data_IF_305518418644
#
_entry.id   IF_305518418644
#
_cell.length_a   1.000
_cell.length_b   1.000
_cell.length_c   1.000
_cell.angle_alpha   90.00
_cell.angle_beta   90.00
_cell.angle_gamma   90.00
#
_symmetry.space_group_name_H-M   'P 1'
#
loop_
_entity.id
_entity.type
_entity.pdbx_description
1 polymer ?
#
# COMPACT_ATOMS: atom_id res chain seq x y z
N UNK A 1 -18.15 23.18 0.28
CA UNK A 1 -17.17 23.19 -0.58
C UNK A 1 -17.80 23.21 -2.16
N UNK A 2 -16.72 24.34 -2.69
CA UNK A 2 -17.19 25.11 -4.05
C UNK A 2 -17.88 24.17 -5.01
N UNK A 3 -18.37 22.75 -5.17
CA UNK A 3 -19.14 21.93 -5.98
C UNK A 3 -20.27 21.19 -5.52
N UNK A 4 -20.19 21.01 -4.20
CA UNK A 4 -21.84 20.57 -3.78
C UNK A 4 -21.55 19.34 -3.68
N UNK A 5 -20.33 18.83 -2.58
CA UNK A 5 -20.23 17.63 -2.48
C UNK A 5 -20.58 17.38 -0.91
N UNK A 6 -21.63 16.38 -0.73
CA UNK A 6 -21.35 16.04 0.79
C UNK A 6 -20.85 15.36 1.45
N UNK A 7 -20.45 15.76 2.78
CA UNK A 7 -19.53 14.51 3.59
C UNK A 7 -20.31 13.90 4.90
N UNK A 8 -20.31 12.46 5.04
CA UNK A 8 -20.67 11.98 5.66
C UNK A 8 -19.87 11.44 6.73
N UNK A 9 -19.39 12.54 7.89
CA UNK A 9 -18.19 11.64 8.80
C UNK A 9 -18.88 10.71 9.83
N UNK A 10 -18.03 10.15 10.17
CA UNK A 10 -18.26 8.93 11.41
C UNK A 10 -19.32 8.15 10.71
N UNK A 11 -19.55 7.52 10.25
CA UNK A 11 -20.30 6.49 9.05
C UNK A 11 -19.78 6.24 8.19
N UNK A 12 -19.14 5.12 8.83
CA UNK A 12 -18.87 4.20 7.83
C UNK A 12 -19.43 3.11 6.88
N UNK A 13 -19.27 3.09 5.56
CA UNK A 13 -20.00 1.93 4.96
C UNK A 13 -20.22 0.39 5.25
N UNK A 14 -21.07 -0.44 4.97
CA UNK A 14 -21.20 -1.51 5.80
C UNK A 14 -21.85 -2.46 4.94
N UNK A 15 -22.60 -2.22 3.79
CA UNK A 15 -23.50 -2.67 2.87
C UNK A 15 -23.24 -2.25 1.54
N UNK A 16 -23.25 -2.46 0.34
CA UNK A 16 -23.42 -2.08 -1.03
C UNK A 16 -25.17 -2.87 -1.25
N UNK A 17 -25.60 -1.76 -1.52
CA UNK A 17 -27.42 -1.57 -1.96
C UNK A 17 -27.10 -2.45 -3.69
N UNK A 18 -27.96 -3.77 -3.93
CA UNK A 18 -28.10 -4.22 -5.06
C UNK A 18 -29.22 -4.46 -5.53
N UNK A 19 -29.74 -3.99 -7.03
CA UNK A 19 -30.67 -4.46 -7.64
C UNK A 19 -30.72 -4.79 -8.66
N UNK A 20 -31.68 -5.55 -9.37
CA UNK A 20 -31.23 -6.40 -10.49
C UNK A 20 -29.65 -6.33 -10.77
N UNK A 21 -28.81 -7.19 -10.09
CA UNK A 21 -27.26 -7.11 -10.74
C UNK A 21 -26.67 -6.44 -10.43
N UNK A 22 -26.91 -4.50 -10.57
CA UNK A 22 -26.22 -3.54 -10.34
C UNK A 22 -26.08 -2.87 -8.97
N UNK A 23 -24.88 -2.45 -8.38
CA UNK A 23 -25.01 -1.46 -7.51
C UNK A 23 -25.71 -0.01 -7.35
N UNK A 24 -26.83 0.31 -6.77
CA UNK A 24 -27.64 1.30 -6.95
C UNK A 24 -27.61 2.15 -4.96
N UNK A 25 -26.20 1.55 -4.65
CA UNK A 25 -26.25 2.89 -3.43
C UNK A 25 -25.80 1.92 -2.18
N UNK A 26 -25.37 2.63 -1.34
CA UNK A 26 -24.47 2.22 0.16
C UNK A 26 -25.27 2.62 1.27
N UNK A 27 -25.62 1.37 2.29
CA UNK A 27 -25.40 1.61 3.79
C UNK A 27 -24.38 2.04 4.34
N UNK A 28 -24.20 3.31 5.22
CA UNK A 28 -23.27 3.59 6.19
C UNK A 28 -24.13 3.73 7.93
N UNK A 29 -23.32 3.26 8.42
CA UNK A 29 -24.17 3.37 9.97
C UNK A 29 -23.87 4.29 10.83
N UNK A 30 -24.63 4.83 11.18
CA UNK A 30 -24.32 6.01 12.09
C UNK A 30 -23.91 5.84 13.37
N UNK A 31 -22.70 6.72 14.06
CA UNK A 31 -22.37 6.90 15.58
C UNK A 31 -23.41 7.02 16.08
N UNK A 32 -24.52 7.59 16.34
CA UNK A 32 -25.56 7.86 17.27
C UNK A 32 -26.46 6.61 16.89
N UNK A 33 -26.31 5.32 15.95
CA UNK A 33 -26.96 4.45 15.54
C UNK A 33 -28.00 3.93 14.60
N UNK A 34 -28.21 3.10 13.94
CA UNK A 34 -29.23 3.36 12.66
C UNK A 34 -28.84 3.39 11.56
N UNK A 35 -28.91 3.25 10.79
CA UNK A 35 -28.32 3.37 8.83
C UNK A 35 -29.11 4.50 8.19
N UNK A 36 -28.06 5.22 7.70
CA UNK A 36 -28.74 5.91 6.46
C UNK A 36 -28.14 5.11 4.99
N UNK A 37 -28.84 5.65 3.80
CA UNK A 37 -29.17 5.03 2.60
C UNK A 37 -28.53 6.13 1.86
N UNK A 38 -27.76 6.49 1.29
CA UNK A 38 -27.11 6.82 0.13
C UNK A 38 -27.40 6.21 -1.70
N UNK A 39 -28.39 6.36 -1.76
CA UNK A 39 -28.51 6.13 -3.28
C UNK A 39 -28.02 6.46 -4.47
N UNK A 40 -27.08 5.67 -5.30
CA UNK A 40 -26.70 6.34 -6.86
C UNK A 40 -27.00 5.96 -7.79
N UNK A 41 -26.93 7.16 -8.38
CA UNK A 41 -27.85 7.30 -9.68
C UNK A 41 -26.72 6.88 -10.59
N UNK A 42 -25.44 6.66 -10.54
CA UNK A 42 -24.00 5.96 -12.06
C UNK A 42 -23.67 4.64 -11.24
N UNK A 43 -22.99 4.67 -9.58
CA UNK A 43 -22.24 4.11 -9.56
C UNK A 43 -21.80 4.33 -7.83
N UNK A 44 -21.19 3.11 -7.41
CA UNK A 44 -20.24 3.52 -6.45
C UNK A 44 -18.50 3.49 -6.40
N UNK A 45 -18.32 4.61 -5.94
CA UNK A 45 -16.32 4.02 -5.90
C UNK A 45 -16.36 3.75 -4.94
N UNK A 46 -15.41 2.77 -4.58
CA UNK A 46 -14.73 2.30 -3.58
C UNK A 46 -12.96 3.39 -3.65
N UNK A 47 -13.19 3.97 -2.26
CA UNK A 47 -11.67 4.71 -2.54
C UNK A 47 -11.37 4.27 -0.82
N UNK A 48 -11.26 3.28 -0.55
CA UNK A 48 -11.05 2.39 1.43
C UNK A 48 -10.14 2.18 1.61
N UNK A 49 -9.05 2.51 0.64
CA UNK A 49 -7.47 2.38 0.76
C UNK A 49 -7.32 0.54 0.46
N UNK A 50 -6.27 -0.10 1.70
CA UNK A 50 -5.98 -1.39 1.19
C UNK A 50 -6.14 -2.22 2.74
N UNK A 51 -5.55 -3.20 2.25
CA UNK A 51 -6.05 -4.31 3.42
C UNK A 51 -4.67 -4.22 4.90
N UNK A 52 -3.80 -3.62 4.79
CA UNK A 52 -2.56 -3.82 5.33
C UNK A 52 -2.67 -3.62 7.01
N UNK A 53 -4.27 -3.47 7.20
CA UNK A 53 -4.31 -3.22 8.66
C UNK A 53 -4.90 -4.38 9.17
N UNK A 54 -5.33 -5.54 8.24
CA UNK A 54 -5.93 -6.80 8.53
C UNK A 54 -5.07 -7.75 7.96
N UNK A 55 -4.88 -8.32 9.67
CA UNK A 55 -3.25 -9.59 9.07
C UNK A 55 -3.60 -10.53 8.35
N UNK A 56 -5.25 -10.97 8.61
CA UNK A 56 -5.64 -12.35 7.65
C UNK A 56 -5.44 -11.83 6.56
N UNK A 57 -6.12 -10.95 6.33
CA UNK A 57 -6.55 -10.70 4.53
C UNK A 57 -5.25 -10.80 3.85
N UNK A 58 -4.27 -9.87 4.44
CA UNK A 58 -2.67 -9.88 4.57
C UNK A 58 -2.01 -11.29 4.39
N UNK A 59 -2.33 -12.36 4.49
CA UNK A 59 -2.09 -13.72 4.94
C UNK A 59 -2.08 -14.09 3.31
N UNK A 60 -3.51 -13.99 3.29
CA UNK A 60 -4.18 -14.59 1.91
C UNK A 60 -3.77 -13.60 0.80
N UNK A 61 -3.73 -12.61 0.70
CA UNK A 61 -3.79 -11.41 -0.28
C UNK A 61 -1.94 -10.79 -0.75
N UNK A 62 -1.52 -10.65 0.35
CA UNK A 62 -0.40 -10.27 0.51
C UNK A 62 1.14 -10.42 1.53
N UNK A 63 0.56 -11.44 1.42
CA UNK A 63 1.77 -12.47 2.91
C UNK A 63 3.13 -11.73 3.73
N UNK A 64 3.57 -11.23 2.28
CA UNK A 64 4.91 -10.63 2.43
C UNK A 64 4.56 -9.12 3.34
N UNK A 65 3.21 -8.41 3.01
CA UNK A 65 3.32 -7.69 4.72
C UNK A 65 3.01 -7.47 5.71
N UNK A 66 2.86 -9.15 6.27
CA UNK A 66 2.88 -9.32 7.49
C UNK A 66 4.82 -9.51 7.76
N UNK A 67 5.72 -9.72 6.54
CA UNK A 67 6.82 -9.58 7.22
C UNK A 67 7.31 -8.40 7.57
N UNK A 68 6.86 -7.46 7.04
CA UNK A 68 7.04 -5.94 7.47
C UNK A 68 7.33 -6.04 8.73
N UNK A 69 8.38 -5.12 9.24
CA UNK A 69 8.56 -4.82 10.60
C UNK A 69 7.38 -3.60 11.13
N UNK A 70 7.03 -2.39 10.01
CA UNK A 70 6.63 -1.51 10.16
C UNK A 70 5.51 -1.52 9.06
N UNK A 71 4.40 -0.76 9.14
CA UNK A 71 3.13 -0.83 8.08
C UNK A 71 2.53 0.16 8.63
N UNK A 72 2.09 1.45 7.51
CA UNK A 72 1.90 2.43 7.87
C UNK A 72 0.69 2.72 7.45
N UNK A 73 -0.29 2.07 7.25
CA UNK A 73 -1.45 1.82 7.01
C UNK A 73 -3.02 0.88 7.68
N UNK A 74 -3.62 1.14 7.90
CA UNK A 74 -4.83 1.15 9.04
C UNK A 74 -6.08 0.54 7.96
N UNK A 75 -5.97 0.55 6.64
CA UNK A 75 -6.47 -0.44 6.35
C UNK A 75 -7.14 -1.63 6.21
N UNK A 76 -8.68 -1.31 6.82
CA UNK A 76 -9.49 -3.15 7.16
C UNK A 76 -9.61 -3.76 6.42
N UNK A 77 -9.47 -3.47 4.60
CA UNK A 77 -10.21 -4.13 3.57
C UNK A 77 -11.62 -4.22 3.87
N UNK A 78 -12.02 -3.60 4.26
CA UNK A 78 -13.72 -3.42 4.44
C UNK A 78 -14.42 -3.23 3.22
N UNK A 79 -13.84 -2.01 2.03
CA UNK A 79 -14.11 -2.32 1.14
C UNK A 79 -14.17 -3.00 -0.01
N UNK A 80 -13.11 -4.02 0.23
CA UNK A 80 -12.47 -5.78 -0.24
C UNK A 80 -13.73 -6.39 -0.49
N UNK A 81 -14.16 -6.53 1.00
CA UNK A 81 -14.99 -7.34 1.68
C UNK A 81 -16.48 -6.61 0.65
N UNK A 82 -16.73 -5.48 0.96
CA UNK A 82 -17.99 -5.03 0.10
C UNK A 82 -18.01 -5.00 -1.62
N UNK A 83 -17.09 -4.74 -2.31
CA UNK A 83 -16.78 -5.44 -3.39
C UNK A 83 -16.97 -6.85 -3.82
N UNK A 84 -16.67 -7.83 -2.92
CA UNK A 84 -16.61 -9.17 -2.97
C UNK A 84 -18.35 -9.78 -2.84
N UNK A 85 -19.09 -9.01 -1.86
CA UNK A 85 -20.30 -9.05 -1.38
C UNK A 85 -20.81 -8.69 -2.81
N UNK A 86 -20.59 -7.90 -3.58
CA UNK A 86 -21.47 -7.21 -4.34
C UNK A 86 -21.57 -7.99 -5.71
N UNK A 87 -20.45 -9.17 -5.64
CA UNK A 87 -20.04 -9.80 -6.76
C UNK A 87 -18.72 -9.74 -7.72
N UNK A 88 -18.29 -8.85 -6.96
CA UNK A 88 -16.44 -8.38 -7.20
C UNK A 88 -15.74 -10.00 -7.15
N UNK A 89 -14.49 -9.95 -7.53
CA UNK A 89 -13.28 -11.29 -7.48
C UNK A 89 -12.35 -10.15 -7.41
N UNK A 90 -11.36 -10.81 -6.96
CA UNK A 90 -9.94 -10.24 -6.99
C UNK A 90 -8.65 -10.80 -8.24
N UNK A 91 -7.84 -10.53 -8.36
CA UNK A 91 -6.58 -10.64 -9.52
C UNK A 91 -6.43 -12.06 -8.20
N UNK A 92 -5.69 -13.04 -9.47
CA UNK A 92 -4.92 -14.13 -8.70
C UNK A 92 -3.97 -13.15 -7.45
N UNK A 93 -3.68 -13.78 -6.19
CA UNK A 93 -2.66 -13.23 -5.31
C UNK A 93 -1.38 -14.13 -5.83
N UNK A 94 -0.35 -13.78 -5.22
CA UNK A 94 -0.36 -12.15 -3.91
C UNK A 94 -0.25 -10.77 -5.05
N UNK A 95 -0.68 -9.82 -4.28
CA UNK A 95 -0.87 -8.65 -4.28
C UNK A 95 0.17 -8.11 -4.53
N UNK A 96 0.58 -7.14 -5.14
CA UNK A 96 1.93 -6.22 -5.28
C UNK A 96 2.06 -5.01 -4.43
N UNK A 97 3.03 -5.00 -3.33
CA UNK A 97 2.55 -4.22 -2.18
C UNK A 97 3.56 -2.72 -2.16
N UNK A 98 3.51 -1.75 -1.65
CA UNK A 98 4.57 -0.47 -1.59
C UNK A 98 5.29 -0.75 -0.79
N UNK A 99 6.44 -1.18 -0.96
CA UNK A 99 7.70 -1.06 0.82
C UNK A 99 8.92 -0.82 0.46
N UNK A 100 8.82 -0.21 1.01
CA UNK A 100 10.26 0.74 1.37
C UNK A 100 11.34 0.25 2.47
N UNK A 101 12.61 0.03 1.91
CA UNK A 101 13.49 -0.05 3.72
C UNK A 101 13.98 1.15 4.37
N UNK A 102 13.58 0.85 5.42
CA UNK A 102 13.94 2.57 6.09
C UNK A 102 15.40 2.78 6.04
N UNK A 103 15.53 3.11 4.94
CA UNK A 103 17.57 3.99 5.30
C UNK A 103 17.18 5.09 4.62
N UNK A 104 16.46 5.96 4.96
CA UNK A 104 15.81 7.18 4.41
C UNK A 104 16.35 7.45 3.36
N UNK A 105 16.72 8.38 2.61
CA UNK A 105 16.72 8.46 1.09
C UNK A 105 17.80 7.87 0.28
N UNK A 106 18.51 7.45 1.27
CA UNK A 106 19.67 6.70 0.58
C UNK A 106 19.18 5.08 0.20
N UNK A 107 18.43 4.64 0.30
CA UNK A 107 17.42 3.47 0.05
C UNK A 107 16.92 3.83 -1.77
N UNK A 108 16.83 5.02 -2.34
CA UNK A 108 16.21 5.67 -3.78
C UNK A 108 17.90 5.92 -4.36
N UNK A 109 18.73 5.74 -3.68
CA UNK A 109 20.14 6.12 -4.95
C UNK A 109 20.83 4.84 -4.77
N UNK A 110 21.76 4.61 -6.37
CA UNK A 110 22.01 3.11 -6.76
C UNK A 110 23.41 3.02 -5.67
N UNK A 111 23.51 3.40 -4.22
CA UNK A 111 24.43 2.80 -3.29
C UNK A 111 24.72 1.27 -2.98
N UNK A 112 26.10 1.48 -2.84
CA UNK A 112 26.13 -0.42 -2.33
C UNK A 112 25.26 -0.68 -1.39
N UNK A 113 24.90 -2.23 -1.31
CA UNK A 113 23.86 -2.94 -0.22
C UNK A 113 24.74 -3.93 0.16
N UNK A 114 25.44 -4.15 1.16
CA UNK A 114 25.69 -5.03 2.14
C UNK A 114 24.67 -5.98 2.95
N UNK A 115 24.91 -7.26 2.91
CA UNK A 115 24.50 -8.19 4.14
C UNK A 115 25.81 -7.77 5.49
N UNK A 116 24.74 -8.16 6.70
CA UNK A 116 25.80 -7.99 8.22
C UNK A 116 27.03 -8.67 7.99
N UNK A 117 27.29 -9.80 7.41
CA UNK A 117 28.41 -10.55 6.85
C UNK A 117 29.46 -9.54 5.63
N UNK A 118 28.97 -8.45 5.23
CA UNK A 118 29.70 -7.70 4.20
C UNK A 118 29.57 -7.93 2.84
N UNK A 119 29.29 -9.28 2.87
CA UNK A 119 28.69 -9.70 1.06
C UNK A 119 27.64 -9.09 0.30
N UNK A 120 27.84 -8.57 -0.78
CA UNK A 120 27.08 -7.80 -1.33
C UNK A 120 25.86 -8.83 -2.57
N UNK A 121 24.34 -8.71 -2.54
CA UNK A 121 23.60 -9.37 -2.62
C UNK A 121 22.30 -9.17 -3.58
N UNK A 122 22.42 -7.95 -4.15
CA UNK A 122 21.87 -7.62 -5.07
C UNK A 122 22.42 -6.81 -5.96
N UNK A 123 21.34 -6.21 -7.06
CA UNK A 123 22.16 -4.96 -7.96
C UNK A 123 21.34 -4.05 -7.43
N UNK A 124 21.87 -2.68 -7.22
CA UNK A 124 21.53 -1.79 -6.58
C UNK A 124 20.62 -0.59 -7.69
N UNK A 125 21.10 -1.21 -8.92
CA UNK A 125 20.15 -0.02 -10.33
C UNK A 125 18.87 -0.98 -10.33
N UNK A 126 18.21 -0.38 -9.46
CA UNK A 126 16.61 -1.21 -9.15
C UNK A 126 15.67 -0.07 -8.17
N UNK A 127 14.45 -0.32 -8.67
CA UNK A 127 13.25 0.55 -7.60
C UNK A 127 13.29 0.34 -5.99
N UNK A 128 13.06 1.22 -5.12
CA UNK A 128 12.97 0.64 -4.10
C UNK A 128 11.97 -0.30 -3.32
N UNK A 129 11.15 -0.90 -4.58
CA UNK A 129 10.87 -2.05 -3.51
C UNK A 129 11.01 -3.07 -3.97
N UNK A 130 11.87 -3.01 -5.05
CA UNK A 130 12.65 -4.20 -5.60
C UNK A 130 13.75 -4.49 -4.50
N UNK A 131 14.56 -3.34 -4.19
CA UNK A 131 15.44 -2.96 -2.90
C UNK A 131 15.24 -4.04 -1.44
N UNK A 132 13.89 -3.34 -1.01
CA UNK A 132 13.08 -4.17 -0.35
C UNK A 132 12.66 -5.39 -0.20
N UNK A 133 11.99 -5.74 -1.51
CA UNK A 133 12.60 -7.33 -1.73
C UNK A 133 13.50 -8.19 -1.29
N UNK A 134 14.39 -7.53 -2.39
CA UNK A 134 15.77 -8.33 -1.85
C UNK A 134 16.30 -8.49 0.01
N UNK A 135 15.84 -7.31 0.39
CA UNK A 135 16.18 -7.14 1.57
C UNK A 135 15.30 -8.10 2.70
N UNK A 136 14.03 -8.36 2.09
CA UNK A 136 13.07 -9.08 3.08
C UNK A 136 13.19 -10.46 2.98
N UNK A 137 13.92 -11.12 1.57
CA UNK A 137 14.28 -12.28 1.65
C UNK A 137 15.41 -13.17 2.30
N UNK A 138 16.46 -12.24 2.60
CA UNK A 138 17.81 -12.43 3.80
C UNK A 138 17.43 -12.30 4.57
N UNK A 139 17.86 -13.73 5.44
CA UNK A 139 17.41 -14.19 6.79
C UNK A 139 16.96 -12.90 7.77
N UNK A 140 18.49 -11.89 8.31
CA UNK A 140 18.60 -10.90 9.31
C UNK A 140 17.24 -9.72 8.50
N UNK A 141 17.16 -9.76 7.12
CA UNK A 141 15.61 -8.52 7.38
C UNK A 141 16.22 -7.11 6.98
N UNK A 142 17.55 -6.91 7.32
CA UNK A 142 18.38 -5.77 7.46
C UNK A 142 19.39 -5.65 6.34
N UNK A 143 20.23 -4.70 6.03
CA UNK A 143 21.55 -4.20 5.12
C UNK A 143 22.03 -3.09 5.83
N UNK A 144 23.52 -2.90 5.33
CA UNK A 144 24.46 -1.55 5.09
C UNK A 144 24.10 -1.18 3.75
N UNK A 145 23.45 0.51 3.81
CA UNK A 145 23.99 0.94 2.73
C UNK A 145 25.69 1.90 2.85
N UNK A 146 26.07 1.65 2.16
CA UNK A 146 28.00 1.94 1.84
C UNK A 146 27.69 3.50 1.44
N UNK A 147 27.96 4.43 2.00
CA UNK A 147 28.08 5.79 0.77
C UNK A 147 29.61 6.28 1.24
N UNK A 148 30.30 7.08 -0.50
CA UNK A 148 31.32 7.83 0.23
C UNK A 148 31.32 8.87 0.31
N UNK A 149 32.36 9.60 0.97
CA UNK A 149 32.62 11.32 0.67
C UNK A 149 31.97 12.00 -0.04
N UNK A 150 31.85 11.59 -1.29
CA UNK A 150 31.38 12.04 -2.18
C UNK A 150 29.78 11.89 -2.88
N UNK A 151 29.03 11.12 -1.86
CA UNK A 151 27.73 10.49 -2.16
C UNK A 151 26.79 11.90 -2.49
N UNK A 152 26.98 13.32 -2.21
CA UNK A 152 26.31 14.27 -2.08
C UNK A 152 26.69 14.97 -3.64
N UNK A 153 27.63 14.57 -4.40
CA UNK A 153 28.06 14.93 -6.00
C UNK A 153 27.12 13.95 -6.57
N UNK A 154 27.46 12.85 -6.31
CA UNK A 154 26.76 11.44 -6.84
C UNK A 154 25.45 11.35 -7.36
N UNK A 155 24.23 11.70 -6.18
CA UNK A 155 23.24 12.23 -6.26
C UNK A 155 22.37 12.25 -7.18
N UNK A 156 22.87 13.50 -7.93
CA UNK A 156 22.34 13.77 -9.03
C UNK A 156 22.08 13.11 -10.04
N UNK A 157 23.28 12.39 -10.57
CA UNK A 157 23.25 11.58 -11.29
C UNK A 157 22.39 10.22 -11.09
N UNK A 158 22.16 9.80 -10.30
CA UNK A 158 21.65 8.47 -9.90
C UNK A 158 20.47 8.82 -9.93
N UNK A 159 20.08 10.33 -9.78
CA UNK A 159 18.37 10.64 -9.76
C UNK A 159 17.70 10.40 -11.64
N UNK A 160 18.81 10.46 -12.31
CA UNK A 160 18.77 10.28 -13.66
C UNK A 160 18.37 8.74 -14.20
N UNK A 161 18.43 7.76 -13.75
CA UNK A 161 17.99 6.36 -13.84
C UNK A 161 17.70 5.37 -12.70
N UNK A 162 17.13 5.94 -11.87
CA UNK A 162 16.89 5.00 -10.63
C UNK A 162 15.60 5.28 -9.71
N UNK A 163 14.45 6.42 -10.42
CA UNK A 163 13.36 6.99 -9.54
C UNK A 163 13.25 7.48 -8.40
N UNK A 164 14.28 8.12 -8.02
CA UNK A 164 14.67 9.38 -7.00
C UNK A 164 13.74 9.75 -7.18
N UNK A 165 12.77 9.88 -6.16
CA UNK A 165 11.93 11.09 -5.87
C UNK A 165 12.95 12.16 -4.76
N UNK A 166 13.33 13.08 -5.73
CA UNK A 166 13.59 14.41 -5.28
C UNK A 166 12.60 14.81 -4.00
N UNK A 167 12.98 14.84 -2.66
CA UNK A 167 12.26 15.71 -1.65
C UNK A 167 12.98 17.12 -1.79
#
# INVERSE_FOLDING_TARGET
LKLGVEYLFKTPAVQLLKEDGKVTGVYGERAEGGYVLVRARRGVVLATGDVGGNAEMCEDLAPLANRCPVKYTTGSGDGHRLGLWAGGSFEDPPFPMIMHPQAYHFSNFCFLFVKPDGTRFMNEDNYVQGKCLAILREREKYAWSIVDSAWAEKVPETLKYGGGIAW
#
